data_IF_665160310890
#
_entry.id   IF_665160310890
#
_cell.length_a   1.000
_cell.length_b   1.000
_cell.length_c   1.000
_cell.angle_alpha   90.00
_cell.angle_beta   90.00
_cell.angle_gamma   90.00
#
_symmetry.space_group_name_H-M   'P 1'
#
loop_
_entity.id
_entity.type
_entity.pdbx_description
1 polymer ?
#
# COMPACT_ATOMS: atom_id res chain seq x y z
N UNK A 1 18.88 2.87 -17.61
CA UNK A 1 16.90 2.00 -17.99
C UNK A 1 17.05 0.62 -18.10
N UNK A 2 16.03 -0.42 -17.80
CA UNK A 2 16.14 -1.83 -18.15
C UNK A 2 15.38 -2.26 -19.36
N UNK A 3 16.26 -1.59 -20.37
CA UNK A 3 16.00 -1.93 -21.77
C UNK A 3 16.34 -3.49 -21.60
N UNK A 4 15.33 -3.89 -22.53
CA UNK A 4 15.29 -5.90 -22.73
C UNK A 4 14.41 -6.49 -21.69
N UNK A 5 13.42 -6.05 -20.59
CA UNK A 5 12.85 -7.04 -19.80
C UNK A 5 11.89 -7.55 -20.54
N UNK A 6 11.58 -8.88 -20.24
CA UNK A 6 10.66 -9.78 -21.06
C UNK A 6 9.54 -9.60 -20.29
N UNK A 7 8.31 -9.60 -20.29
CA UNK A 7 6.92 -9.74 -19.56
C UNK A 7 6.71 -10.32 -18.19
N UNK A 8 7.56 -11.43 -18.66
CA UNK A 8 7.85 -12.39 -17.06
C UNK A 8 8.86 -11.80 -15.83
N UNK A 9 9.71 -11.24 -16.59
CA UNK A 9 10.56 -10.30 -15.57
C UNK A 9 9.97 -9.08 -15.06
N UNK A 10 9.29 -8.60 -15.70
CA UNK A 10 7.94 -7.31 -15.53
C UNK A 10 7.26 -7.32 -14.10
N UNK A 11 6.18 -8.92 -14.45
CA UNK A 11 5.59 -9.20 -13.96
C UNK A 11 6.24 -9.89 -12.34
N UNK A 12 7.53 -10.32 -12.32
CA UNK A 12 7.96 -10.31 -11.45
C UNK A 12 8.12 -9.20 -10.53
N UNK A 13 9.06 -8.44 -11.14
CA UNK A 13 9.41 -7.25 -10.73
C UNK A 13 8.24 -6.48 -9.67
N UNK A 14 7.21 -6.23 -10.51
CA UNK A 14 5.86 -5.93 -10.45
C UNK A 14 5.52 -6.61 -8.86
N UNK A 15 5.33 -7.70 -8.55
CA UNK A 15 4.83 -8.85 -7.54
C UNK A 15 5.77 -8.13 -6.25
N UNK A 16 6.90 -8.38 -6.99
CA UNK A 16 7.87 -8.01 -5.35
C UNK A 16 7.96 -6.43 -5.39
N UNK A 17 7.73 -5.67 -5.89
CA UNK A 17 7.56 -4.42 -5.69
C UNK A 17 6.57 -3.89 -4.89
N UNK A 18 5.22 -4.38 -5.45
CA UNK A 18 3.92 -4.89 -4.57
C UNK A 18 3.97 -5.43 -3.23
N UNK A 19 5.12 -6.58 -2.93
CA UNK A 19 4.97 -7.39 -1.94
C UNK A 19 5.68 -6.58 -0.76
N UNK A 20 6.70 -6.03 -1.49
CA UNK A 20 7.95 -5.35 0.00
C UNK A 20 8.20 -3.89 -0.34
N UNK A 21 7.65 -2.88 -1.19
CA UNK A 21 7.34 -1.84 -1.17
C UNK A 21 6.01 -1.09 -0.92
N UNK A 22 5.13 -1.48 -1.47
CA UNK A 22 4.11 -1.23 -1.19
C UNK A 22 3.45 -1.16 0.22
N UNK A 23 3.81 -2.05 1.16
CA UNK A 23 3.29 -1.82 2.90
C UNK A 23 4.22 -1.31 3.03
N UNK A 24 5.94 -0.97 2.85
CA UNK A 24 6.94 -0.09 2.94
C UNK A 24 6.20 1.42 3.04
N UNK A 25 5.52 1.77 1.87
CA UNK A 25 4.98 3.12 1.48
C UNK A 25 3.77 3.30 2.26
N UNK A 26 2.82 2.48 2.52
CA UNK A 26 1.70 2.21 3.53
C UNK A 26 1.49 2.65 4.72
N UNK A 27 3.02 1.84 4.83
CA UNK A 27 3.58 2.25 6.60
C UNK A 27 4.62 3.56 6.88
N UNK A 28 4.61 4.08 5.73
CA UNK A 28 5.53 5.45 5.68
C UNK A 28 4.51 6.48 5.67
N UNK A 29 3.28 6.67 4.77
CA UNK A 29 2.49 7.25 4.89
C UNK A 29 1.56 7.41 6.46
N UNK A 30 1.08 6.18 7.12
CA UNK A 30 0.32 5.92 7.95
C UNK A 30 1.61 6.59 9.04
N UNK A 31 2.34 6.82 9.24
CA UNK A 31 3.42 7.32 10.12
C UNK A 31 3.35 8.60 10.26
N UNK A 32 3.62 9.32 8.70
CA UNK A 32 3.20 10.82 8.70
C UNK A 32 2.15 11.11 8.87
N UNK A 33 0.63 10.68 8.63
CA UNK A 33 -0.41 10.86 8.66
C UNK A 33 -0.72 10.65 10.42
N UNK A 34 -0.52 9.51 10.69
CA UNK A 34 -1.51 9.16 12.42
C UNK A 34 -0.99 10.81 13.27
N UNK A 35 0.47 11.56 13.47
CA UNK A 35 0.85 12.48 13.76
C UNK A 35 -0.30 13.67 13.76
N UNK A 36 -0.63 13.70 12.61
CA UNK A 36 -0.90 15.19 12.11
C UNK A 36 -2.96 14.61 12.41
N UNK A 37 -3.53 13.21 12.41
CA UNK A 37 -4.48 12.62 12.91
C UNK A 37 -4.49 13.10 14.36
N UNK A 38 -3.91 12.55 15.14
CA UNK A 38 -3.76 12.87 16.42
C UNK A 38 -3.41 14.10 16.79
N UNK A 39 -3.13 15.28 16.31
CA UNK A 39 -2.98 16.93 16.52
C UNK A 39 -4.30 17.43 15.88
N UNK A 40 -5.00 16.48 14.80
CA UNK A 40 -6.69 17.04 14.73
C UNK A 40 -7.34 16.33 15.91
N UNK A 41 -7.09 15.78 16.82
CA UNK A 41 -8.64 15.39 17.44
C UNK A 41 -8.94 14.03 17.20
N UNK A 42 -8.41 13.40 16.18
CA UNK A 42 -8.98 12.00 15.76
C UNK A 42 -8.93 10.88 16.21
N UNK A 43 -7.60 10.98 16.99
CA UNK A 43 -7.36 9.61 18.07
C UNK A 43 -6.72 10.35 19.50
N UNK A 44 -7.81 10.92 20.38
CA UNK A 44 -7.52 11.49 21.60
C UNK A 44 -6.99 10.62 22.59
N UNK A 45 -6.76 9.72 22.69
CA UNK A 45 -6.20 9.10 23.67
C UNK A 45 -4.78 9.01 23.18
N UNK A 46 -4.47 8.63 22.35
CA UNK A 46 -2.86 9.28 21.48
C UNK A 46 -2.14 10.54 22.06
N UNK A 47 -2.71 11.61 21.88
CA UNK A 47 -2.51 12.68 22.89
C UNK A 47 -2.23 12.37 24.21
N UNK A 48 -2.82 11.70 24.82
CA UNK A 48 -3.13 11.76 26.35
C UNK A 48 -1.78 10.78 26.52
N UNK A 49 -0.05 10.46 25.79
CA UNK A 49 0.70 9.26 25.51
C UNK A 49 2.23 10.41 26.33
N UNK A 50 1.74 11.60 26.09
CA UNK A 50 2.95 12.49 25.60
C UNK A 50 3.77 12.41 24.61
N UNK A 51 4.86 13.03 24.45
CA UNK A 51 5.91 13.48 23.30
C UNK A 51 6.79 11.72 22.80
N UNK A 52 6.90 11.25 24.00
CA UNK A 52 7.61 9.93 24.12
C UNK A 52 7.03 8.50 23.68
N UNK A 53 5.52 8.67 24.26
CA UNK A 53 4.62 7.40 24.58
C UNK A 53 3.86 7.95 22.48
N UNK A 54 4.26 9.13 22.40
CA UNK A 54 3.17 9.38 21.14
C UNK A 54 4.25 8.90 19.61
N UNK A 55 5.44 9.22 19.97
CA UNK A 55 6.50 8.79 18.82
C UNK A 55 6.97 6.97 18.61
N UNK A 56 6.70 6.69 20.12
CA UNK A 56 6.29 4.70 19.97
C UNK A 56 5.04 4.41 19.66
N UNK A 57 4.06 5.36 20.21
CA UNK A 57 2.73 4.56 19.83
C UNK A 57 2.42 4.45 17.72
N UNK A 58 3.31 5.61 17.38
CA UNK A 58 2.92 5.90 15.96
C UNK A 58 4.52 5.24 15.07
N UNK A 59 5.13 4.51 15.82
CA UNK A 59 6.26 3.72 14.94
C UNK A 59 5.53 2.28 15.37
N UNK A 60 4.96 1.67 16.68
CA UNK A 60 4.08 0.46 16.14
C UNK A 60 3.24 0.81 15.54
N UNK A 61 2.15 1.45 15.18
CA UNK A 61 1.41 0.96 14.68
C UNK A 61 1.36 1.57 12.87
N UNK A 62 2.76 2.27 12.56
CA UNK A 62 3.48 1.93 11.32
C UNK A 62 4.13 0.66 11.18
N UNK A 63 4.85 -0.12 12.10
CA UNK A 63 5.19 -1.54 12.03
C UNK A 63 3.86 -2.19 12.20
N UNK A 64 3.11 -2.24 12.46
CA UNK A 64 1.45 -3.04 12.57
C UNK A 64 1.01 -2.73 10.68
N UNK A 65 0.84 -1.56 10.45
CA UNK A 65 0.30 -1.33 9.19
C UNK A 65 1.28 -1.83 8.13
N UNK A 66 2.31 -1.77 7.79
CA UNK A 66 3.39 -2.74 7.43
C UNK A 66 2.95 -4.09 7.51
N UNK A 67 3.59 -4.98 8.47
CA UNK A 67 2.67 -6.36 8.72
C UNK A 67 1.47 -6.73 7.93
N UNK A 68 0.53 -5.51 8.21
CA UNK A 68 -1.05 -5.91 8.16
C UNK A 68 -1.35 -6.01 6.51
N UNK A 69 -0.24 -4.73 5.61
CA UNK A 69 -0.57 -4.33 4.59
C UNK A 69 0.07 -5.72 3.61
N UNK A 70 0.30 -6.32 4.34
CA UNK A 70 1.30 -7.25 3.20
C UNK A 70 0.30 -7.99 2.49
N UNK A 71 -0.54 -8.75 3.06
CA UNK A 71 -1.30 -9.84 2.37
C UNK A 71 -2.49 -9.30 0.90
N UNK A 72 -2.91 -8.11 1.55
CA UNK A 72 -3.53 -7.01 0.61
C UNK A 72 -2.62 -6.82 -0.91
N UNK A 73 -1.79 -6.28 -0.19
CA UNK A 73 -0.69 -6.04 -1.77
C UNK A 73 -0.05 -7.19 -2.27
N UNK A 74 0.12 -8.34 -1.39
CA UNK A 74 0.37 -9.61 -2.83
C UNK A 74 -0.99 -10.14 -3.39
N UNK A 75 -2.09 -9.69 -2.95
CA UNK A 75 -3.45 -9.93 -3.65
C UNK A 75 -3.76 -8.68 -4.42
N UNK A 76 -2.84 -7.80 -4.35
CA UNK A 76 -3.46 -6.66 -5.39
C UNK A 76 -2.32 -6.64 -6.76
N UNK A 77 -1.09 -7.51 -6.37
CA UNK A 77 -0.01 -7.57 -7.19
C UNK A 77 -0.31 -9.13 -8.46
N UNK A 78 -1.29 -10.10 -7.82
CA UNK A 78 -1.71 -11.05 -8.18
C UNK A 78 -2.98 -10.77 -9.35
N UNK A 79 -3.73 -10.04 -9.01
CA UNK A 79 -5.05 -9.27 -9.33
C UNK A 79 -4.50 -8.75 -11.36
N UNK A 80 -2.91 -7.80 -10.69
CA UNK A 80 -2.36 -7.21 -11.94
C UNK A 80 -1.30 -8.30 -12.75
N UNK A 81 -1.00 -8.97 -12.47
CA UNK A 81 0.13 -10.03 -12.75
C UNK A 81 -0.51 -10.46 -14.28
N UNK A 82 -1.84 -10.62 -14.27
CA UNK A 82 -2.17 -11.10 -15.58
C UNK A 82 -2.18 -10.20 -16.70
N UNK A 83 -1.74 -8.57 -16.16
CA UNK A 83 -2.17 -7.19 -17.56
C UNK A 83 -0.59 -6.97 -17.73
N UNK A 84 0.29 -7.23 -16.93
CA UNK A 84 1.82 -7.24 -16.96
C UNK A 84 1.95 -8.46 -17.98
N UNK A 85 1.97 -9.64 -17.92
CA UNK A 85 2.28 -10.86 -18.64
C UNK A 85 1.54 -10.39 -19.64
N UNK A 86 0.55 -9.98 -20.67
CA UNK A 86 -0.04 -9.64 -21.63
C UNK A 86 0.61 -8.73 -22.41
N UNK A 87 0.49 -7.30 -22.08
CA UNK A 87 0.62 -6.38 -22.55
C UNK A 87 2.21 -5.40 -21.96
N UNK A 88 2.74 -5.84 -21.16
CA UNK A 88 3.74 -5.38 -20.06
C UNK A 88 3.26 -3.91 -19.20
N UNK A 89 2.20 -3.67 -19.33
CA UNK A 89 1.74 -2.09 -18.52
C UNK A 89 0.18 -3.10 -18.01
N UNK A 90 0.02 -1.60 -17.14
CA UNK A 90 -1.62 -1.47 -17.12
C UNK A 90 -2.01 -0.29 -17.24
N UNK A 91 -2.94 0.47 -16.44
CA UNK A 91 -3.53 2.02 -16.49
C UNK A 91 -3.22 2.15 -14.89
N UNK A 92 -3.22 3.11 -14.60
CA UNK A 92 -2.96 3.67 -13.15
C UNK A 92 -5.10 3.65 -12.25
N UNK A 93 -5.60 3.55 -13.10
CA UNK A 93 -7.32 2.91 -12.76
C UNK A 93 -7.07 1.86 -12.31
N UNK A 94 -6.46 0.85 -12.74
CA UNK A 94 -6.18 -0.50 -12.72
C UNK A 94 -5.28 -0.96 -11.63
N UNK A 95 -4.45 -0.29 -11.76
CA UNK A 95 -3.47 0.14 -10.19
C UNK A 95 -4.06 0.55 -8.93
N UNK A 96 -5.03 1.41 -9.00
CA UNK A 96 -5.63 1.94 -7.91
C UNK A 96 -7.10 1.33 -7.54
N UNK A 97 -7.93 0.72 -8.20
CA UNK A 97 -9.13 -0.57 -7.83
C UNK A 97 -8.24 -1.74 -7.76
N UNK A 98 -7.54 -2.33 -8.24
CA UNK A 98 -6.56 -3.49 -7.58
C UNK A 98 -6.49 -3.28 -6.03
N UNK A 99 -5.57 -2.06 -5.73
CA UNK A 99 -5.38 -1.35 -4.45
C UNK A 99 -6.57 -1.63 -3.40
N UNK A 100 -7.63 -1.14 -3.61
CA UNK A 100 -8.58 -0.67 -3.01
C UNK A 100 -9.68 -2.01 -2.89
N UNK A 101 -9.55 -2.90 -3.97
CA UNK A 101 -10.18 -4.22 -3.57
C UNK A 101 -9.71 -5.14 -2.66
N UNK A 102 -8.39 -5.40 -3.34
CA UNK A 102 -7.58 -6.32 -2.23
C UNK A 102 -7.40 -5.85 -1.21
N UNK A 103 -7.15 -4.52 -0.57
CA UNK A 103 -7.77 -3.88 0.92
C UNK A 103 -8.93 -4.03 1.27
N UNK A 104 -9.86 -4.40 0.83
CA UNK A 104 -11.27 -4.92 1.10
C UNK A 104 -11.67 -6.17 1.31
N UNK A 105 -10.99 -6.71 0.53
CA UNK A 105 -11.10 -8.38 0.39
C UNK A 105 -10.56 -9.14 2.17
N UNK A 106 -9.35 -8.16 2.38
CA UNK A 106 -8.46 -8.77 3.31
C UNK A 106 -8.91 -8.19 4.64
N UNK A 107 -10.01 -6.75 4.51
CA UNK A 107 -10.20 -6.18 5.31
C UNK A 107 -11.64 -7.23 6.06
N UNK A 108 -12.15 -7.70 4.63
CA UNK A 108 -13.68 -8.63 5.11
C UNK A 108 -13.01 -9.75 5.64
N UNK A 109 -11.69 -10.92 5.15
CA UNK A 109 -11.40 -12.14 5.66
C UNK A 109 -10.28 -12.16 7.16
N UNK A 110 -10.06 -10.65 7.34
CA UNK A 110 -9.28 -10.53 8.58
C UNK A 110 -9.62 -9.15 9.26
N UNK A 111 -10.72 -9.46 10.65
CA UNK A 111 -11.06 -8.12 11.38
C UNK A 111 -9.79 -7.16 11.34
N UNK A 112 -10.29 -5.94 11.00
CA UNK A 112 -9.49 -5.28 11.87
C UNK A 112 -9.69 -4.24 13.08
N UNK A 113 -8.66 -4.30 14.00
CA UNK A 113 -8.78 -3.60 15.11
C UNK A 113 -9.69 -2.37 15.45
N UNK A 114 -10.07 -1.57 13.82
CA UNK A 114 -10.60 -0.65 13.80
C UNK A 114 -11.37 -0.18 13.04
N UNK A 115 -12.58 -1.24 12.68
CA UNK A 115 -13.29 -1.09 11.35
C UNK A 115 -14.04 0.63 10.91
N UNK A 116 -13.97 1.26 12.08
CA UNK A 116 -14.21 2.95 10.99
C UNK A 116 -13.23 3.50 9.99
N UNK A 117 -12.33 3.02 10.39
CA UNK A 117 -11.17 3.02 9.05
C UNK A 117 -11.34 2.38 8.04
N UNK A 118 -11.59 1.57 8.31
CA UNK A 118 -11.69 0.62 6.80
C UNK A 118 -11.56 1.44 5.42
N UNK A 119 -12.61 2.58 5.07
CA UNK A 119 -12.68 2.70 4.20
C UNK A 119 -11.74 3.85 3.71
N UNK A 120 -11.22 4.64 4.35
CA UNK A 120 -10.03 5.42 4.53
C UNK A 120 -8.96 4.95 4.41
N UNK A 121 -8.47 3.72 4.61
CA UNK A 121 -7.14 2.41 4.63
C UNK A 121 -8.01 1.74 3.33
N UNK A 122 -8.42 1.43 2.59
CA UNK A 122 -8.78 1.08 1.64
C UNK A 122 -8.64 1.83 0.68
N UNK A 123 -9.17 3.54 0.45
CA UNK A 123 -8.42 4.49 -0.35
C UNK A 123 -6.87 4.71 -0.19
N UNK A 124 -6.66 4.69 0.49
CA UNK A 124 -4.83 4.98 0.72
C UNK A 124 -4.19 3.22 0.59
N UNK A 125 -4.85 2.38 0.45
CA UNK A 125 -4.28 1.04 -0.36
C UNK A 125 -4.13 1.89 -1.91
N UNK A 126 -5.76 1.88 -2.50
CA UNK A 126 -5.81 1.98 -3.68
C UNK A 126 -4.24 3.31 -4.16
N UNK A 127 -3.93 4.74 -2.93
CA UNK A 127 -3.19 5.50 -3.42
C UNK A 127 -1.66 4.85 -3.85
N UNK A 128 -1.56 4.25 -2.51
CA UNK A 128 -0.46 3.17 -2.72
C UNK A 128 0.08 2.65 -4.01
N UNK A 129 -1.10 1.79 -4.20
CA UNK A 129 -0.89 1.06 -5.54
C UNK A 129 -0.52 2.47 -6.83
N UNK A 130 -0.86 3.28 -6.82
CA UNK A 130 -1.11 3.90 -7.98
C UNK A 130 0.37 4.58 -7.85
N UNK A 131 0.84 4.54 -6.43
CA UNK A 131 2.55 5.32 -6.44
C UNK A 131 3.74 4.38 -6.72
N UNK A 132 2.85 2.78 -6.35
CA UNK A 132 4.07 1.64 -6.52
C UNK A 132 3.77 1.95 -8.73
N UNK A 133 2.53 1.57 -9.21
CA UNK A 133 2.81 1.91 -10.61
C UNK A 133 3.37 2.79 -10.94
N UNK A 134 3.62 4.22 -10.34
CA UNK A 134 4.09 5.79 -11.25
C UNK A 134 5.79 5.09 -10.99
N UNK A 135 6.56 4.86 -9.44
CA UNK A 135 7.40 4.04 -9.97
C UNK A 135 7.98 2.99 -10.33
N UNK A 136 7.35 2.36 -11.06
CA UNK A 136 7.50 0.83 -11.69
C UNK A 136 7.54 1.59 -13.42
N UNK A 137 6.39 2.74 -13.53
CA UNK A 137 6.53 3.13 -14.86
C UNK A 137 8.23 4.17 -14.67
N UNK A 138 8.44 4.72 -13.82
CA UNK A 138 9.80 5.83 -13.99
C UNK A 138 10.62 5.21 -13.90
N UNK A 139 10.75 3.73 -13.79
CA UNK A 139 12.18 2.99 -13.51
C UNK A 139 12.19 2.19 -15.04
N UNK A 140 11.04 1.85 -15.95
CA UNK A 140 11.31 1.39 -16.79
C UNK A 140 10.47 -0.15 -16.81
N UNK A 141 10.40 -0.19 -15.69
CA UNK A 141 9.80 -1.45 -15.48
C UNK A 141 8.37 -1.65 -16.15
N UNK A 142 7.30 -1.01 -16.31
CA UNK A 142 6.39 -0.94 -16.75
C UNK A 142 6.08 -0.20 -18.06
N UNK A 143 5.54 -0.60 -19.24
CA UNK A 143 5.23 0.70 -19.95
C UNK A 143 4.30 1.26 -19.96
N UNK A 144 4.74 2.75 -20.57
CA UNK A 144 3.78 3.92 -20.65
C UNK A 144 1.94 3.79 -20.32
#
# INVERSE_FOLDING_TARGET
MMDGLGNGQRALWTFLFYTLVGPFIGAMLIALVGPLAGLAGFFPETAARGVGGFLSATAWTAMFAYVWAAPAAALAAIGLLPFVFRNGAFGWIAAAVAGVIAFAIIAVLFTLPEARLVPYLAFLAGVVSILCRWVLVRFGVLLT
#
